data_IF_431662855592
#
_entry.id   IF_431662855592
#
_cell.length_a   1.000
_cell.length_b   1.000
_cell.length_c   1.000
_cell.angle_alpha   90.00
_cell.angle_beta   90.00
_cell.angle_gamma   90.00
#
_symmetry.space_group_name_H-M   'P 1'
#
loop_
_entity.id
_entity.type
_entity.pdbx_description
1 polymer ?
#
# COMPACT_ATOMS: atom_id res chain seq x y z
N UNK A 1 19.81 0.38 -11.88
CA UNK A 1 18.62 1.61 -10.71
C UNK A 1 18.01 2.21 -12.25
N UNK A 2 18.33 3.14 -13.16
CA UNK A 2 17.56 2.97 -14.38
C UNK A 2 16.91 2.39 -15.09
N UNK A 3 16.97 1.34 -15.38
CA UNK A 3 16.53 -0.17 -15.86
C UNK A 3 15.32 -0.03 -15.12
N UNK A 4 15.33 -0.14 -13.66
CA UNK A 4 14.06 -0.53 -12.79
C UNK A 4 13.36 0.55 -12.74
N UNK A 5 13.71 2.11 -13.02
CA UNK A 5 12.78 3.01 -13.31
C UNK A 5 12.34 3.00 -14.39
N UNK A 6 13.20 2.23 -15.51
CA UNK A 6 12.43 2.62 -16.91
C UNK A 6 11.17 1.34 -16.89
N UNK A 7 11.44 0.16 -16.30
CA UNK A 7 10.70 -1.25 -16.24
C UNK A 7 9.17 -0.73 -15.74
N UNK A 8 9.38 -0.28 -14.19
CA UNK A 8 8.32 0.40 -14.06
C UNK A 8 7.11 1.07 -14.47
N UNK A 9 7.89 2.20 -15.05
CA UNK A 9 7.05 3.39 -16.13
C UNK A 9 6.61 2.44 -17.19
N UNK A 10 7.52 1.85 -18.14
CA UNK A 10 6.64 0.88 -18.96
C UNK A 10 5.13 0.36 -18.12
N UNK A 11 5.57 -0.47 -17.41
CA UNK A 11 4.61 -1.36 -16.65
C UNK A 11 3.46 -0.37 -16.36
N UNK A 12 3.44 1.19 -15.62
CA UNK A 12 2.55 1.74 -15.26
C UNK A 12 2.08 2.15 -16.70
N UNK A 13 2.32 2.58 -17.80
CA UNK A 13 1.93 3.16 -19.05
C UNK A 13 1.16 1.61 -19.74
N UNK A 14 1.40 0.47 -19.74
CA UNK A 14 0.60 -0.37 -20.19
C UNK A 14 -0.29 -0.60 -19.24
N UNK A 15 -0.44 -0.78 -17.63
CA UNK A 15 -1.43 -0.94 -16.86
C UNK A 15 -2.30 0.02 -17.16
N UNK A 16 -2.16 1.34 -17.02
CA UNK A 16 -2.97 2.51 -17.78
C UNK A 16 -3.97 3.15 -18.56
N UNK A 17 -2.94 2.30 -20.26
CA UNK A 17 -4.06 2.00 -21.52
C UNK A 17 -4.90 0.85 -21.07
N UNK A 18 -4.17 -0.33 -20.19
CA UNK A 18 -5.24 -1.43 -19.77
C UNK A 18 -4.54 -2.32 -21.35
N UNK A 19 -3.39 -2.31 -21.66
CA UNK A 19 -3.09 -3.09 -22.74
C UNK A 19 -2.14 -4.05 -21.97
N UNK A 20 -1.88 -3.98 -20.67
CA UNK A 20 -1.49 -5.43 -19.81
C UNK A 20 -2.80 -6.07 -19.10
N UNK A 21 -2.30 -7.38 -19.28
CA UNK A 21 -3.19 -8.36 -18.57
C UNK A 21 -2.51 -8.55 -17.06
N UNK A 22 -1.87 -8.06 -17.17
CA UNK A 22 -0.55 -8.60 -15.68
C UNK A 22 -1.50 -7.93 -13.99
N UNK A 23 -1.63 -7.99 -13.40
CA UNK A 23 -2.36 -7.27 -12.25
C UNK A 23 -1.81 -7.82 -10.94
N UNK A 24 -0.42 -8.42 -10.63
CA UNK A 24 0.20 -8.55 -9.53
C UNK A 24 0.65 -6.98 -8.91
N UNK A 25 0.61 -6.77 -7.66
CA UNK A 25 1.50 -5.44 -7.36
C UNK A 25 2.63 -5.35 -7.56
N UNK A 26 3.10 -4.06 -7.77
CA UNK A 26 4.15 -3.50 -8.07
C UNK A 26 5.04 -2.34 -7.49
N UNK A 27 5.68 -3.04 -6.58
CA UNK A 27 6.27 -2.07 -5.46
C UNK A 27 7.73 -1.87 -6.16
N UNK A 28 8.08 -0.39 -6.07
CA UNK A 28 9.30 0.40 -6.31
C UNK A 28 10.01 0.68 -5.05
N UNK A 29 10.87 -0.08 -4.57
CA UNK A 29 11.05 0.37 -3.04
C UNK A 29 12.78 1.07 -3.48
N UNK A 30 13.22 2.11 -3.29
CA UNK A 30 14.12 3.04 -3.51
C UNK A 30 14.79 3.49 -2.05
N UNK A 31 15.55 2.91 -1.72
CA UNK A 31 16.79 3.09 -0.39
C UNK A 31 17.43 4.14 -0.74
N UNK A 32 17.56 5.24 0.51
CA UNK A 32 18.59 6.28 0.61
C UNK A 32 18.00 7.51 -0.77
N UNK A 33 16.43 7.13 -1.43
CA UNK A 33 16.41 8.21 -2.34
C UNK A 33 16.34 9.75 -1.95
N UNK A 34 16.89 9.86 -1.13
CA UNK A 34 17.54 11.68 -0.47
C UNK A 34 18.93 11.16 -1.42
N UNK A 35 19.51 10.54 -1.67
CA UNK A 35 21.25 10.32 -1.75
C UNK A 35 20.94 10.17 -3.88
N UNK A 36 19.70 9.29 -4.21
CA UNK A 36 19.61 9.00 -5.30
C UNK A 36 19.18 10.71 -6.15
N UNK A 37 18.22 11.60 -5.57
CA UNK A 37 17.75 13.04 -5.90
C UNK A 37 19.08 13.86 -5.88
N UNK A 38 19.97 13.44 -6.07
CA UNK A 38 21.38 14.00 -6.52
C UNK A 38 22.51 13.85 -8.01
N UNK A 39 21.70 12.87 -8.11
CA UNK A 39 22.53 12.30 -9.38
C UNK A 39 21.51 12.01 -10.65
N UNK A 40 22.27 11.68 -11.85
CA UNK A 40 21.04 11.55 -13.00
C UNK A 40 19.96 10.76 -12.80
N UNK A 41 19.54 10.15 -11.64
CA UNK A 41 18.19 9.51 -11.32
C UNK A 41 16.92 10.25 -10.80
N UNK A 42 17.85 11.70 -10.79
CA UNK A 42 16.45 12.58 -9.92
C UNK A 42 15.27 13.48 -10.64
N UNK A 43 15.70 12.90 -12.09
CA UNK A 43 14.64 14.02 -13.20
C UNK A 43 13.73 12.53 -13.22
N UNK A 44 14.06 11.31 -13.47
CA UNK A 44 13.38 10.22 -14.05
C UNK A 44 12.86 9.81 -12.82
N UNK A 45 13.47 9.68 -11.70
CA UNK A 45 12.86 9.15 -10.41
C UNK A 45 11.78 10.03 -10.00
N UNK A 46 11.86 11.43 -10.09
CA UNK A 46 10.99 12.05 -9.55
C UNK A 46 9.39 12.03 -9.89
N UNK A 47 9.32 12.23 -11.38
CA UNK A 47 8.38 12.23 -12.66
C UNK A 47 7.78 10.68 -12.35
N UNK A 48 8.58 9.60 -12.16
CA UNK A 48 7.71 8.12 -11.84
C UNK A 48 7.59 8.38 -10.79
N UNK A 49 7.82 8.91 -9.23
CA UNK A 49 6.79 8.79 -8.08
C UNK A 49 5.85 9.69 -8.40
N UNK A 50 5.80 11.09 -8.84
CA UNK A 50 4.53 11.82 -9.00
C UNK A 50 3.29 10.89 -9.77
N UNK A 51 3.50 9.72 -11.00
CA UNK A 51 2.86 9.65 -11.81
C UNK A 51 2.04 8.25 -10.63
N UNK A 52 3.25 7.44 -10.38
CA UNK A 52 2.94 6.83 -8.99
C UNK A 52 1.76 7.24 -8.27
N UNK A 53 2.31 8.25 -7.55
CA UNK A 53 1.43 8.56 -6.84
C UNK A 53 0.05 8.97 -7.05
N UNK A 54 -0.09 9.66 -8.11
CA UNK A 54 -1.73 10.60 -9.12
C UNK A 54 -2.33 9.23 -9.66
N UNK A 55 -2.29 7.86 -10.01
CA UNK A 55 -2.65 7.55 -10.67
C UNK A 55 -2.02 5.51 -10.45
N UNK A 56 -1.01 5.24 -9.86
CA UNK A 56 0.01 3.90 -9.99
C UNK A 56 -1.35 3.19 -8.60
N UNK A 57 -2.19 3.63 -7.37
CA UNK A 57 -2.91 2.67 -7.12
C UNK A 57 -3.92 1.98 -7.39
N UNK A 58 -4.44 2.88 -8.88
CA UNK A 58 -5.76 2.07 -9.52
C UNK A 58 -5.06 0.85 -10.46
N UNK A 59 -3.98 0.99 -10.78
CA UNK A 59 -3.15 -0.14 -11.63
C UNK A 59 -1.97 -1.10 -10.48
N UNK A 60 -2.38 -1.49 -9.11
CA UNK A 60 -1.71 -1.59 -8.37
C UNK A 60 -0.23 -1.56 -8.52
N UNK A 61 0.56 0.06 -9.12
CA UNK A 61 2.07 0.85 -8.83
C UNK A 61 2.01 1.18 -7.68
N UNK A 62 3.09 1.18 -6.72
CA UNK A 62 2.82 1.73 -5.36
C UNK A 62 4.41 2.15 -5.27
N UNK A 63 5.07 3.10 -4.82
CA UNK A 63 6.06 3.44 -4.44
C UNK A 63 6.49 3.71 -2.97
N UNK A 64 7.91 3.29 -2.76
CA UNK A 64 8.14 3.43 -1.06
C UNK A 64 9.83 3.40 -1.05
N UNK A 65 9.95 4.96 -0.95
CA UNK A 65 10.90 5.40 -0.46
C UNK A 65 11.41 6.07 1.02
N UNK A 66 13.13 5.73 1.03
CA UNK A 66 13.62 6.20 2.71
C UNK A 66 14.75 7.14 2.08
N UNK A 67 14.97 7.58 3.42
CA UNK A 67 15.67 8.79 3.03
C UNK A 67 16.17 9.72 4.27
N UNK A 68 17.42 9.77 4.68
CA UNK A 68 17.80 10.58 5.76
C UNK A 68 17.84 12.12 6.32
N UNK A 69 18.00 12.96 5.09
CA UNK A 69 18.19 14.27 4.79
C UNK A 69 16.92 14.67 3.68
N UNK A 70 15.56 15.33 4.32
CA UNK A 70 15.09 16.01 4.15
C UNK A 70 14.77 17.28 3.06
N UNK A 71 15.39 17.35 2.73
CA UNK A 71 15.30 19.52 2.36
C UNK A 71 14.49 19.17 0.68
N UNK A 72 13.75 20.70 0.05
CA UNK A 72 13.38 20.61 -1.15
C UNK A 72 14.65 20.36 -2.07
N UNK A 73 15.02 20.60 -2.02
CA UNK A 73 16.10 20.32 -3.26
C UNK A 73 16.35 18.78 -3.47
N UNK A 74 16.13 18.00 -2.07
CA UNK A 74 16.49 16.34 -2.05
C UNK A 74 15.45 16.00 -2.32
N UNK A 75 14.47 16.73 -2.10
CA UNK A 75 13.11 15.61 -2.49
C UNK A 75 12.27 16.03 -3.51
N UNK A 76 13.05 16.61 -4.85
CA UNK A 76 12.45 17.01 -5.77
C UNK A 76 11.29 17.79 -6.07
N UNK A 77 11.64 19.00 -5.10
CA UNK A 77 10.63 19.99 -4.75
C UNK A 77 9.21 19.39 -4.25
N UNK A 78 8.72 20.56 -3.95
CA UNK A 78 7.35 20.43 -3.02
C UNK A 78 6.08 19.32 -3.50
N UNK A 79 5.86 19.41 -4.87
CA UNK A 79 5.37 18.98 -5.83
C UNK A 79 4.94 16.98 -5.36
N UNK A 80 6.40 16.66 -5.62
CA UNK A 80 6.70 15.32 -5.30
C UNK A 80 6.58 15.00 -3.75
N UNK A 81 6.99 15.42 -2.44
CA UNK A 81 6.92 15.78 -1.15
C UNK A 81 5.28 15.73 -0.99
N UNK A 82 4.46 16.58 -1.96
CA UNK A 82 2.95 16.21 -1.51
C UNK A 82 2.35 15.42 -1.84
N UNK A 83 3.35 14.80 -3.24
CA UNK A 83 2.48 13.54 -3.85
C UNK A 83 2.62 12.05 -2.72
N UNK A 84 3.49 11.84 -1.29
CA UNK A 84 3.50 11.41 -0.35
C UNK A 84 2.62 11.16 -0.01
N UNK A 85 1.55 10.13 -0.02
CA UNK A 85 0.59 10.11 0.72
C UNK A 85 0.32 9.34 2.33
N UNK A 86 1.38 8.36 3.07
CA UNK A 86 1.68 7.88 3.77
C UNK A 86 3.13 8.02 4.14
N UNK A 87 3.65 8.47 5.43
CA UNK A 87 5.04 8.55 5.78
C UNK A 87 5.57 8.15 7.06
N UNK A 88 6.31 7.05 7.19
CA UNK A 88 6.87 7.00 8.42
C UNK A 88 7.81 8.04 8.88
N UNK A 89 8.09 8.48 10.00
CA UNK A 89 9.22 9.91 10.61
C UNK A 89 9.78 8.79 11.91
N UNK A 90 10.47 8.48 11.67
CA UNK A 90 12.03 8.09 13.21
C UNK A 90 12.14 9.18 13.32
N UNK A 91 13.01 8.93 14.73
CA UNK A 91 13.97 9.69 15.71
C UNK A 91 14.56 11.20 14.36
N UNK A 92 14.39 12.17 14.17
CA UNK A 92 15.22 13.13 13.33
C UNK A 92 15.17 14.64 14.07
N UNK A 93 15.56 15.59 13.62
CA UNK A 93 15.45 17.29 13.75
C UNK A 93 13.83 17.22 13.32
N UNK A 94 12.97 18.33 14.03
CA UNK A 94 11.72 18.67 14.02
C UNK A 94 11.71 19.26 12.65
N UNK A 95 12.94 20.36 12.29
CA UNK A 95 12.94 20.62 10.99
C UNK A 95 12.52 19.88 9.72
N UNK A 96 13.51 18.71 9.87
CA UNK A 96 12.89 17.65 8.78
C UNK A 96 11.84 17.11 8.71
N UNK A 97 11.72 16.56 9.84
CA UNK A 97 10.61 15.95 10.04
C UNK A 97 9.45 16.68 9.57
N UNK A 98 9.30 17.80 9.42
CA UNK A 98 8.12 19.00 9.55
C UNK A 98 8.06 19.54 7.85
N UNK A 99 9.37 19.26 7.02
CA UNK A 99 9.92 19.76 6.11
C UNK A 99 8.79 18.57 5.37
N UNK A 100 8.80 17.00 5.84
CA UNK A 100 7.59 15.70 5.43
C UNK A 100 6.47 16.19 5.39
N UNK A 101 6.10 16.49 7.01
CA UNK A 101 4.48 16.44 7.24
C UNK A 101 3.93 17.75 7.34
N UNK A 102 4.76 18.88 7.16
CA UNK A 102 3.78 20.05 7.09
C UNK A 102 3.24 19.95 8.23
N UNK A 103 2.86 20.26 9.55
CA UNK A 103 2.29 20.09 10.50
C UNK A 103 2.44 21.05 11.40
N UNK A 104 3.37 22.20 11.12
CA UNK A 104 4.39 23.08 12.11
C UNK A 104 4.46 22.92 13.06
N UNK A 105 3.87 23.71 14.08
CA UNK A 105 3.96 23.31 15.69
C UNK A 105 2.94 22.12 16.23
N UNK A 106 1.82 21.58 15.22
CA UNK A 106 0.89 20.74 16.08
C UNK A 106 1.93 18.98 15.91
N UNK A 107 3.27 18.86 15.00
CA UNK A 107 4.02 18.27 14.99
C UNK A 107 4.78 18.06 16.46
N UNK A 108 4.61 16.57 16.94
CA UNK A 108 5.29 16.26 18.25
C UNK A 108 6.47 16.31 17.81
N UNK A 109 7.68 16.13 19.23
CA UNK A 109 8.68 15.86 19.22
C UNK A 109 9.50 14.32 18.96
N UNK A 110 10.04 14.98 17.85
CA UNK A 110 10.61 13.68 17.04
C UNK A 110 12.34 13.74 17.42
N UNK A 111 12.62 14.07 18.19
CA UNK A 111 14.05 13.77 18.20
C UNK A 111 14.11 13.02 20.10
N UNK A 112 12.94 12.79 20.52
CA UNK A 112 12.90 11.67 21.80
C UNK A 112 12.73 10.35 21.65
N UNK A 113 12.21 10.44 20.51
CA UNK A 113 11.56 8.87 20.01
C UNK A 113 12.55 8.10 20.14
N UNK A 114 12.31 6.98 20.77
CA UNK A 114 13.35 5.77 21.15
C UNK A 114 13.61 4.91 19.43
N UNK A 115 14.52 4.05 19.73
CA UNK A 115 14.37 2.93 18.50
C UNK A 115 13.85 2.28 18.91
N UNK A 116 13.35 2.07 17.73
CA UNK A 116 11.84 1.32 17.17
C UNK A 116 11.13 1.90 17.30
N UNK A 117 10.82 2.98 17.44
CA UNK A 117 9.80 3.74 17.67
C UNK A 117 9.33 4.51 16.13
N UNK A 118 8.32 4.96 15.36
CA UNK A 118 8.11 6.55 14.56
C UNK A 118 6.90 7.01 14.83
N UNK A 119 6.65 8.00 14.39
CA UNK A 119 5.30 8.52 13.74
C UNK A 119 4.76 8.23 12.42
N UNK A 120 3.71 7.29 12.20
CA UNK A 120 2.74 7.32 10.69
C UNK A 120 1.96 8.22 11.01
N UNK A 121 2.26 9.07 9.91
CA UNK A 121 1.03 9.94 9.10
C UNK A 121 0.67 9.15 8.37
N UNK A 122 -0.76 8.88 8.41
CA UNK A 122 -1.70 7.95 7.53
C UNK A 122 -2.34 8.63 6.28
N UNK A 123 -2.78 8.11 5.46
CA UNK A 123 -3.60 8.59 3.96
C UNK A 123 -4.81 8.90 4.66
N UNK A 124 -5.11 8.53 6.03
CA UNK A 124 -6.48 9.34 6.28
C UNK A 124 -6.12 11.43 7.21
N UNK A 125 -4.43 11.78 7.14
CA UNK A 125 -4.31 12.43 7.80
C UNK A 125 -3.98 12.08 9.23
N UNK A 126 -3.89 11.30 9.60
CA UNK A 126 -4.00 11.14 11.46
C UNK A 126 -2.87 10.67 11.87
N UNK A 127 -2.18 11.14 12.64
CA UNK A 127 -0.78 11.02 12.95
C UNK A 127 -0.68 10.01 14.05
N UNK A 128 -0.26 8.90 14.21
CA UNK A 128 0.38 8.03 15.36
C UNK A 128 1.43 7.53 16.04
N UNK A 129 1.72 7.55 16.98
CA UNK A 129 2.71 6.77 17.25
C UNK A 129 2.95 5.22 17.01
N UNK A 130 4.06 4.79 16.62
CA UNK A 130 3.91 2.87 16.23
C UNK A 130 5.00 2.15 16.53
N UNK A 131 5.17 1.35 17.13
CA UNK A 131 6.19 0.06 17.10
C UNK A 131 6.81 -0.01 15.77
N UNK A 132 8.41 -0.38 15.27
CA UNK A 132 8.79 -0.62 14.06
C UNK A 132 9.19 -2.12 15.02
N UNK A 133 8.97 -3.43 14.57
CA UNK A 133 9.94 -4.65 14.91
C UNK A 133 11.69 -4.62 14.42
N UNK A 134 11.95 -5.11 15.11
CA UNK A 134 13.09 -5.49 14.87
C UNK A 134 13.62 -6.15 14.31
N UNK A 135 13.72 -5.80 12.90
CA UNK A 135 13.96 -7.15 11.77
C UNK A 135 15.45 -7.18 11.52
N UNK A 136 15.86 -8.34 12.10
CA UNK A 136 17.79 -8.68 11.94
C UNK A 136 17.91 -9.29 10.48
N UNK A 137 19.28 -9.24 10.30
CA UNK A 137 19.80 -9.75 8.69
C UNK A 137 19.72 -11.45 9.36
N UNK A 138 19.54 -12.26 10.34
CA UNK A 138 18.88 -13.19 10.99
C UNK A 138 17.29 -13.47 9.96
N UNK A 139 16.73 -12.51 10.16
CA UNK A 139 15.26 -12.58 9.48
C UNK A 139 15.20 -12.46 8.45
N UNK A 140 15.93 -11.80 7.79
CA UNK A 140 16.07 -11.35 6.45
C UNK A 140 16.68 -12.96 5.62
N UNK A 141 17.77 -13.40 6.14
CA UNK A 141 18.04 -14.47 5.43
C UNK A 141 17.00 -15.73 5.62
N UNK A 142 16.17 -15.86 6.66
CA UNK A 142 14.91 -16.28 6.87
C UNK A 142 14.02 -16.39 5.75
N UNK A 143 13.70 -15.25 5.45
CA UNK A 143 13.08 -15.14 4.93
C UNK A 143 13.29 -15.54 3.08
N UNK A 144 14.73 -15.03 2.99
CA UNK A 144 15.14 -15.57 1.56
C UNK A 144 15.09 -17.47 1.27
N UNK A 145 15.27 -18.06 2.41
CA UNK A 145 14.96 -19.10 2.19
C UNK A 145 13.60 -19.72 1.98
N UNK A 146 12.48 -19.03 2.61
CA UNK A 146 11.42 -19.48 2.60
C UNK A 146 11.20 -19.05 1.03
N UNK A 147 11.93 -18.02 0.50
CA UNK A 147 11.09 -18.00 -1.07
C UNK A 147 12.03 -18.45 -1.89
N UNK A 148 13.73 -18.92 -1.88
CA UNK A 148 13.67 -19.55 -2.71
C UNK A 148 12.72 -21.08 -2.52
N UNK A 149 12.34 -21.74 -1.55
CA UNK A 149 11.72 -23.10 -1.34
C UNK A 149 10.38 -23.20 -3.05
N UNK A 150 10.06 -23.91 -3.60
CA UNK A 150 9.67 -24.12 -4.71
C UNK A 150 8.09 -23.89 -4.83
N UNK A 151 8.26 -24.58 -3.32
CA UNK A 151 6.91 -24.96 -2.85
C UNK A 151 5.84 -23.58 -2.16
N UNK A 152 6.55 -22.52 -1.97
CA UNK A 152 5.89 -21.42 -1.49
C UNK A 152 5.20 -20.23 -1.63
N UNK A 153 5.66 -19.93 -2.90
CA UNK A 153 5.42 -19.02 -3.92
C UNK A 153 5.54 -18.64 -4.63
N UNK A 154 5.08 -18.37 -6.04
CA UNK A 154 5.39 -17.79 -7.70
C UNK A 154 6.64 -17.34 -7.49
N UNK A 155 7.60 -18.03 -7.83
CA UNK A 155 9.11 -17.53 -8.27
C UNK A 155 9.57 -16.59 -7.33
N UNK A 156 10.02 -15.78 -7.11
CA UNK A 156 10.85 -14.44 -7.17
C UNK A 156 11.34 -14.43 -8.59
N UNK A 157 10.52 -13.94 -9.50
CA UNK A 157 11.47 -14.03 -11.13
C UNK A 157 11.86 -12.35 -11.25
N UNK A 158 13.47 -12.44 -10.39
CA UNK A 158 14.01 -11.54 -10.69
C UNK A 158 13.90 -11.24 -12.22
N UNK A 159 13.40 -10.00 -12.66
CA UNK A 159 13.27 -9.00 -13.52
C UNK A 159 13.92 -9.49 -14.38
N UNK A 160 12.79 -9.68 -15.81
CA UNK A 160 14.13 -10.52 -16.70
C UNK A 160 15.16 -8.89 -16.92
N UNK A 161 16.38 -9.84 -17.46
CA UNK A 161 17.16 -8.77 -17.60
C UNK A 161 16.74 -7.91 -18.79
N UNK A 162 16.60 -6.37 -18.57
CA UNK A 162 15.92 -5.76 -19.60
C UNK A 162 16.94 -5.77 -20.81
N UNK A 163 16.75 -5.94 -21.52
CA UNK A 163 17.32 -5.97 -22.99
C UNK A 163 17.09 -7.96 -23.78
N UNK A 164 17.27 -8.77 -22.80
CA UNK A 164 17.24 -9.98 -23.88
C UNK A 164 15.44 -10.11 -23.94
N UNK A 165 15.54 -9.99 -25.45
CA UNK A 165 14.38 -10.64 -26.45
C UNK A 165 14.93 -12.23 -26.03
N UNK A 166 13.58 -12.76 -25.68
CA UNK A 166 13.75 -14.10 -25.25
C UNK A 166 12.39 -14.55 -26.18
N UNK A 167 12.84 -14.73 -27.69
CA UNK A 167 12.15 -15.62 -28.20
C UNK A 167 12.40 -16.88 -28.05
N UNK A 168 10.96 -17.55 -28.17
CA UNK A 168 10.25 -18.74 -27.59
C UNK A 168 10.17 -18.60 -26.31
N UNK A 169 9.31 -18.62 -25.43
CA UNK A 169 8.78 -19.60 -24.36
C UNK A 169 7.12 -19.42 -24.76
N UNK A 170 6.03 -19.68 -25.07
CA UNK A 170 5.02 -20.14 -25.17
C UNK A 170 4.38 -21.31 -23.96
N UNK A 171 3.81 -20.69 -22.87
CA UNK A 171 3.68 -21.80 -22.11
C UNK A 171 2.11 -22.72 -22.38
N UNK A 172 2.75 -23.76 -22.54
CA UNK A 172 2.17 -24.87 -22.98
C UNK A 172 0.59 -25.68 -21.99
N UNK A 173 0.12 -24.28 -20.89
CA UNK A 173 -0.80 -24.63 -20.21
C UNK A 173 -1.47 -23.70 -19.57
N UNK A 174 -2.70 -23.32 -20.18
CA UNK A 174 -3.86 -22.49 -19.44
C UNK A 174 -3.91 -22.92 -18.38
N UNK A 175 -3.69 -21.84 -17.16
CA UNK A 175 -3.71 -21.76 -15.86
C UNK A 175 -5.39 -21.18 -16.13
N UNK A 176 -6.58 -22.05 -16.57
CA UNK A 176 -7.89 -21.35 -16.64
C UNK A 176 -8.91 -22.60 -15.42
N UNK A 177 -7.78 -23.00 -14.75
CA UNK A 177 -8.53 -23.52 -13.98
C UNK A 177 -7.99 -23.15 -12.23
N UNK A 178 -9.41 -22.10 -11.20
CA UNK A 178 -9.39 -21.45 -10.10
C UNK A 178 -9.91 -22.41 -9.41
N UNK A 179 -8.46 -23.01 -8.95
CA UNK A 179 -8.60 -23.83 -7.01
C UNK A 179 -8.93 -22.57 -6.45
N UNK A 180 -10.00 -22.25 -6.16
CA UNK A 180 -10.77 -21.43 -5.34
C UNK A 180 -10.17 -21.62 -3.84
N UNK A 181 -8.94 -22.37 -3.27
CA UNK A 181 -8.65 -22.88 -2.15
C UNK A 181 -7.46 -22.06 -1.18
N UNK A 182 -6.71 -21.17 -1.95
CA UNK A 182 -5.84 -20.20 -1.79
C UNK A 182 -5.98 -18.56 -1.24
N UNK A 183 -7.19 -18.19 -1.51
CA UNK A 183 -7.48 -16.74 -1.13
C UNK A 183 -7.17 -16.32 0.60
N UNK A 184 -6.08 -16.19 0.84
CA UNK A 184 -5.69 -15.51 2.46
C UNK A 184 -7.17 -14.56 2.92
N UNK A 185 -8.26 -14.71 3.28
CA UNK A 185 -9.16 -14.48 3.77
C UNK A 185 -8.93 -13.70 5.47
N UNK A 186 -8.24 -12.11 5.77
CA UNK A 186 -8.24 -11.99 6.73
C UNK A 186 -9.29 -12.33 7.52
N UNK A 187 -9.11 -13.03 9.06
CA UNK A 187 -10.30 -13.04 9.83
C UNK A 187 -11.28 -11.30 9.82
N UNK A 188 -12.87 -12.01 9.84
CA UNK A 188 -13.61 -11.23 9.69
C UNK A 188 -13.70 -10.24 11.23
N UNK A 189 -14.04 -9.04 11.27
CA UNK A 189 -14.19 -8.25 12.67
C UNK A 189 -15.73 -8.67 13.11
N UNK A 190 -15.94 -8.85 14.02
CA UNK A 190 -16.46 -9.20 15.19
C UNK A 190 -18.02 -8.88 14.95
N UNK A 191 -17.53 -7.84 14.84
CA UNK A 191 -19.04 -6.83 14.17
C UNK A 191 -19.61 -6.76 12.62
N UNK A 192 -18.89 -7.52 11.86
CA UNK A 192 -18.96 -8.16 10.77
C UNK A 192 -19.32 -9.47 10.34
N UNK A 193 -19.02 -10.60 11.26
CA UNK A 193 -20.16 -11.42 11.82
C UNK A 193 -21.06 -11.19 12.47
N UNK A 194 -21.76 -10.18 12.92
CA UNK A 194 -22.88 -10.16 13.70
C UNK A 194 -23.80 -9.52 12.81
N UNK A 195 -22.51 -8.38 11.99
CA UNK A 195 -23.52 -8.32 10.65
C UNK A 195 -24.32 -9.57 9.60
N UNK A 196 -23.14 -10.39 9.34
CA UNK A 196 -23.97 -11.69 8.46
C UNK A 196 -24.87 -12.45 9.50
N UNK A 197 -24.51 -12.65 10.73
CA UNK A 197 -25.65 -13.53 11.33
C UNK A 197 -26.97 -12.69 11.45
N UNK A 198 -27.27 -11.39 11.26
CA UNK A 198 -28.59 -10.61 11.49
C UNK A 198 -29.41 -11.21 10.46
N UNK A 199 -28.44 -10.90 8.98
CA UNK A 199 -28.45 -10.82 7.68
C UNK A 199 -29.00 -12.52 7.23
N UNK A 200 -27.91 -13.41 7.65
CA UNK A 200 -28.76 -14.37 7.34
C UNK A 200 -29.67 -15.11 8.23
N UNK A 201 -30.18 -14.48 9.23
CA UNK A 201 -31.31 -14.54 10.09
C UNK A 201 -33.51 -13.96 8.95
N UNK A 202 -32.02 -13.56 8.28
CA UNK A 202 -33.32 -12.79 7.28
C UNK A 202 -33.86 -11.37 7.64
N UNK A 203 -32.88 -10.87 8.38
CA UNK A 203 -33.17 -8.87 8.29
C UNK A 203 -33.10 -8.39 7.55
N UNK A 204 -33.65 -7.46 7.04
CA UNK A 204 -33.53 -6.44 5.98
C UNK A 204 -32.32 -5.68 6.27
N UNK A 205 -31.67 -5.04 5.58
CA UNK A 205 -30.12 -3.79 5.08
C UNK A 205 -30.90 -2.95 6.65
N UNK A 206 -32.48 -1.93 6.28
CA UNK A 206 -32.73 -1.18 7.11
C UNK A 206 -33.10 -1.80 8.86
N UNK A 207 -33.58 -2.97 8.86
CA UNK A 207 -33.56 -3.19 10.00
C UNK A 207 -32.23 -3.53 10.76
N UNK A 208 -31.35 -3.78 9.82
CA UNK A 208 -30.10 -4.00 10.34
C UNK A 208 -28.99 -2.75 10.79
N UNK A 209 -29.50 -1.66 10.00
CA UNK A 209 -29.29 -0.61 10.48
C UNK A 209 -29.68 0.08 11.68
N UNK A 210 -30.59 0.03 11.57
CA UNK A 210 -31.42 0.27 13.07
C UNK A 210 -30.90 -0.44 14.42
N UNK A 211 -30.79 -1.52 14.12
CA UNK A 211 -30.09 -2.27 15.50
C UNK A 211 -28.64 -1.97 15.58
N UNK A 212 -27.73 -1.61 14.99
CA UNK A 212 -26.42 -1.58 14.70
C UNK A 212 -26.14 0.17 14.88
N UNK A 213 -27.20 0.80 14.37
CA UNK A 213 -26.88 2.37 14.46
C UNK A 213 -27.53 3.54 14.93
N UNK A 214 -28.71 2.64 15.17
CA UNK A 214 -29.76 3.42 15.83
C UNK A 214 -30.62 4.79 14.80
N UNK A 215 -30.32 4.33 13.88
CA UNK A 215 -30.67 5.45 12.48
C UNK A 215 -31.70 4.91 11.80
N UNK A 216 -32.65 5.99 11.56
CA UNK A 216 -33.54 5.64 10.97
C UNK A 216 -33.81 6.20 9.54
N UNK A 217 -34.50 5.23 8.30
CA UNK A 217 -34.31 6.04 7.19
C UNK A 217 -35.22 7.72 7.18
N UNK A 218 -35.35 7.66 8.07
CA UNK A 218 -35.99 9.24 7.85
C UNK A 218 -35.12 10.26 8.22
N UNK A 219 -33.89 9.86 8.57
CA UNK A 219 -32.71 10.64 9.18
C UNK A 219 -31.69 11.27 7.94
N UNK A 220 -32.34 10.83 6.46
CA UNK A 220 -31.16 11.15 5.99
C UNK A 220 -29.68 11.18 5.66
N UNK A 221 -28.82 11.85 5.45
CA UNK A 221 -27.46 11.93 5.07
C UNK A 221 -26.95 10.88 5.85
N UNK A 222 -27.41 11.47 8.00
CA UNK A 222 -26.58 9.71 8.33
C UNK A 222 -27.39 8.34 8.54
N UNK A 223 -28.60 8.52 7.90
CA UNK A 223 -28.67 7.13 6.99
C UNK A 223 -27.90 6.14 6.22
N UNK A 224 -27.63 6.73 4.98
CA UNK A 224 -27.11 7.10 3.95
C UNK A 224 -25.67 6.23 4.23
N UNK A 225 -24.88 7.29 5.21
CA UNK A 225 -23.83 6.84 5.63
C UNK A 225 -23.82 5.57 6.88
N UNK A 226 -24.73 5.52 7.57
CA UNK A 226 -24.65 4.14 8.19
C UNK A 226 -24.94 2.92 7.58
N UNK A 227 -25.84 3.14 6.40
CA UNK A 227 -25.96 1.92 5.51
C UNK A 227 -25.05 1.37 4.45
N UNK A 228 -24.34 2.61 4.23
CA UNK A 228 -22.78 2.12 3.36
C UNK A 228 -21.85 1.49 4.07
N UNK A 229 -21.82 1.77 5.53
CA UNK A 229 -20.88 1.29 6.69
C UNK A 229 -21.10 -0.08 6.73
N UNK A 230 -23.05 -0.67 6.94
CA UNK A 230 -23.58 -1.71 7.44
C UNK A 230 -22.82 -2.52 6.01
N UNK A 231 -23.08 -2.10 4.67
CA UNK A 231 -23.07 -3.13 3.79
C UNK A 231 -21.38 -3.42 3.62
N UNK A 232 -20.64 -2.68 4.21
CA UNK A 232 -18.87 -3.11 3.83
C UNK A 232 -18.55 -3.95 4.90
N UNK A 233 -19.06 -4.17 6.05
CA UNK A 233 -19.19 -4.83 7.38
C UNK A 233 -19.56 -6.09 6.73
N UNK A 234 -21.08 -6.32 6.04
CA UNK A 234 -21.64 -7.21 5.39
C UNK A 234 -20.88 -8.31 4.31
N UNK A 235 -20.15 -7.23 3.08
CA UNK A 235 -18.98 -7.98 2.75
C UNK A 235 -18.08 -8.42 3.43
N UNK A 236 -17.59 -8.35 4.25
CA UNK A 236 -16.49 -8.45 5.18
C UNK A 236 -16.83 -9.96 5.63
N UNK A 237 -18.22 -10.22 6.45
CA UNK A 237 -18.53 -10.63 7.23
C UNK A 237 -19.00 -12.15 6.23
N UNK A 238 -19.28 -11.78 5.17
CA UNK A 238 -19.38 -13.29 4.06
C UNK A 238 -18.29 -13.44 3.55
N UNK A 239 -17.32 -12.56 3.23
CA UNK A 239 -15.96 -13.33 2.49
C UNK A 239 -15.07 -13.96 4.02
N UNK A 240 -15.36 -13.96 5.26
CA UNK A 240 -14.45 -14.70 6.52
C UNK A 240 -15.33 -15.74 6.95
N UNK A 241 -16.47 -16.40 6.39
CA UNK A 241 -17.31 -17.18 6.85
C UNK A 241 -17.34 -18.22 5.55
N UNK A 242 -16.43 -18.74 4.68
CA UNK A 242 -16.42 -19.10 3.83
C UNK A 242 -14.35 -20.35 3.99
#
# INVERSE_FOLDING_TARGET
MLSSVQLVTETLDRRLRNTSSERWPLILAADEFTSLMRGELAAPLAALIERVAQAGRKVLVFALVSGQVWTAERTGGSALRDSLASCYVHRMKRRQANHLLQLGDELPETLTLATGHALLYRTSGELIEVTIPNTTAQDVARVGQLLASPQAYPRLTLLPKVGQKSTSDMPSVCQSDAQASLAYSAPASTEALRVAQLFQNGMDLAAIVVELRGVRSSEGKRYQVALSDVQALLRQGLRGAV
#
